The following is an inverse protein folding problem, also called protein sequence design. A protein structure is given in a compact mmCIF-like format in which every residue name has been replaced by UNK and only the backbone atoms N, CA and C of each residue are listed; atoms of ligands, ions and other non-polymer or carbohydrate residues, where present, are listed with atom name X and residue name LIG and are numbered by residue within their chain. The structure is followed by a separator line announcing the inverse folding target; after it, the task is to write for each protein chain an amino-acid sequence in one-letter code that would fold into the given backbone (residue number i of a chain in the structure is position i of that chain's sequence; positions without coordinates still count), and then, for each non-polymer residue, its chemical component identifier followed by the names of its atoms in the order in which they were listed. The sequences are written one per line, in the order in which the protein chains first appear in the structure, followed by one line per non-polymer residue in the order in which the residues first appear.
data_IF_000032455213
#
_entry.id   IF_000032455213
#
_cell.length_a   1.000
_cell.length_b   1.000
_cell.length_c   1.000
_cell.angle_alpha   90.00
_cell.angle_beta   90.00
_cell.angle_gamma   90.00
#
_symmetry.space_group_name_H-M   'P 1'
#
loop_
_entity.id
_entity.type
_entity.pdbx_description
1 polymer ?
#
# COMPACT_ATOMS: atom_id res chain seq x y z
N UNK A 1 12.13 -6.43 -3.25
CA UNK A 1 12.27 -6.81 -2.17
C UNK A 1 11.14 -5.28 -1.59
N UNK A 2 12.03 -4.40 -1.64
CA UNK A 2 11.30 -2.75 -1.00
C UNK A 2 10.75 -2.14 -2.38
N UNK A 3 10.06 -2.02 -2.80
CA UNK A 3 9.43 -1.70 -4.22
C UNK A 3 9.60 -0.02 -4.51
N UNK A 4 8.83 0.29 -3.33
CA UNK A 4 9.55 2.16 -3.16
C UNK A 4 10.86 2.89 -3.40
N UNK A 5 11.86 1.70 -3.20
CA UNK A 5 13.36 2.00 -3.24
C UNK A 5 14.00 1.41 -4.81
N UNK A 6 13.49 0.42 -5.15
CA UNK A 6 13.97 0.25 -6.10
C UNK A 6 13.30 0.46 -7.51
N UNK A 7 12.14 1.15 -7.53
CA UNK A 7 11.32 1.70 -8.29
C UNK A 7 11.85 3.21 -8.65
N UNK A 8 12.03 3.74 -7.54
CA UNK A 8 12.60 4.97 -7.63
C UNK A 8 14.18 4.68 -8.31
N UNK A 9 15.14 4.41 -7.85
CA UNK A 9 16.00 4.00 -8.67
C UNK A 9 15.92 3.71 -10.22
N UNK A 10 15.29 2.56 -10.30
CA UNK A 10 15.17 2.42 -11.85
C UNK A 10 14.39 3.39 -12.81
N UNK A 11 13.22 3.96 -12.34
CA UNK A 11 12.75 5.31 -12.99
C UNK A 11 13.64 6.11 -13.14
N UNK A 12 14.45 6.72 -12.15
CA UNK A 12 15.55 7.67 -12.37
C UNK A 12 16.87 7.20 -13.68
N UNK A 13 17.36 5.98 -13.45
CA UNK A 13 17.81 5.17 -14.45
C UNK A 13 17.40 5.06 -15.30
N UNK A 14 16.38 4.90 -15.84
CA UNK A 14 15.62 4.88 -17.42
C UNK A 14 14.33 5.63 -17.45
N UNK A 15 14.44 6.38 -17.54
CA UNK A 15 13.11 7.82 -17.85
C UNK A 15 12.65 7.35 -18.95
N UNK A 16 12.76 7.11 -19.75
CA UNK A 16 12.29 6.63 -20.95
C UNK A 16 11.41 5.64 -21.37
N UNK A 17 11.30 4.35 -19.93
CA UNK A 17 10.77 2.95 -19.52
C UNK A 17 9.32 3.50 -19.78
N UNK A 18 8.34 2.72 -20.98
CA UNK A 18 7.27 2.41 -20.81
C UNK A 18 6.42 2.19 -18.95
N UNK A 19 5.97 3.19 -17.88
CA UNK A 19 5.44 2.30 -16.53
C UNK A 19 4.94 0.63 -16.82
N UNK A 20 5.63 -0.09 -15.89
CA UNK A 20 5.01 -1.44 -15.80
C UNK A 20 4.29 -1.66 -14.37
N UNK A 21 4.04 -2.65 -14.09
CA UNK A 21 3.33 -3.38 -13.16
C UNK A 21 4.60 -3.43 -12.06
N UNK A 22 4.52 -3.01 -10.79
CA UNK A 22 5.27 -3.58 -9.64
C UNK A 22 4.34 -4.34 -8.68
N UNK A 23 4.98 -4.71 -7.71
CA UNK A 23 4.69 -5.69 -6.87
C UNK A 23 5.78 -5.61 -5.72
N UNK A 24 5.76 -5.62 -4.57
CA UNK A 24 6.58 -5.55 -3.30
C UNK A 24 6.60 -6.71 -2.47
N UNK A 25 7.51 -7.72 -2.11
CA UNK A 25 7.12 -8.41 -1.40
C UNK A 25 7.44 -8.11 -0.01
N UNK A 26 7.96 -6.74 0.51
CA UNK A 26 7.73 -6.52 1.60
C UNK A 26 6.44 -6.03 2.00
N UNK A 27 5.73 -5.79 1.06
CA UNK A 27 3.80 -4.83 1.47
C UNK A 27 2.85 -5.99 1.11
N UNK A 28 3.70 -6.61 -0.20
CA UNK A 28 2.35 -7.58 -0.97
C UNK A 28 2.12 -9.12 -0.80
N UNK A 29 2.93 -9.28 0.40
CA UNK A 29 2.68 -10.65 1.31
C UNK A 29 2.23 -10.26 2.54
N UNK A 30 1.06 -11.14 2.82
CA UNK A 30 0.92 -10.86 4.54
C UNK A 30 1.43 -11.19 5.91
N UNK A 31 2.85 -11.01 5.55
CA UNK A 31 4.12 -11.35 6.79
C UNK A 31 3.51 -12.20 8.21
N UNK A 32 2.72 -10.84 8.77
CA UNK A 32 1.96 -11.13 9.94
C UNK A 32 1.43 -11.92 9.99
N UNK A 33 0.58 -12.32 9.50
CA UNK A 33 -0.65 -13.40 8.94
C UNK A 33 -0.03 -15.07 9.10
N UNK A 34 1.46 -14.85 8.33
CA UNK A 34 2.23 -15.96 8.22
C UNK A 34 3.21 -15.97 9.56
N UNK A 35 3.06 -15.74 10.69
CA UNK A 35 3.56 -14.92 11.92
C UNK A 35 5.10 -14.78 11.81
N UNK A 36 5.23 -14.11 10.71
CA UNK A 36 6.68 -13.55 10.41
C UNK A 36 6.12 -12.28 10.81
N UNK A 37 7.11 -11.30 11.98
CA UNK A 37 6.83 -10.34 12.95
C UNK A 37 7.31 -8.68 11.85
N UNK A 38 8.69 -9.25 11.08
CA UNK A 38 9.59 -8.61 10.80
C UNK A 38 9.76 -8.38 8.68
N UNK A 39 9.47 -7.30 8.66
CA UNK A 39 9.23 -7.48 6.85
C UNK A 39 10.61 -7.49 6.27
N UNK A 40 11.65 -7.49 6.92
CA UNK A 40 12.98 -7.22 6.48
C UNK A 40 13.45 -8.86 5.95
N UNK A 41 13.74 -8.65 4.78
CA UNK A 41 14.39 -9.64 4.01
C UNK A 41 15.43 -10.74 4.62
N UNK A 42 16.08 -10.39 5.30
CA UNK A 42 17.23 -10.88 6.40
C UNK A 42 16.47 -11.61 7.41
N UNK A 43 15.34 -11.19 7.83
CA UNK A 43 14.56 -11.65 8.68
C UNK A 43 13.69 -12.91 8.50
N UNK A 44 12.85 -12.69 7.23
CA UNK A 44 12.15 -13.53 6.39
C UNK A 44 13.12 -14.81 6.10
N UNK A 45 14.46 -14.53 5.71
CA UNK A 45 15.23 -15.54 5.27
C UNK A 45 15.30 -16.40 6.20
N UNK A 46 15.43 -15.88 7.55
CA UNK A 46 15.70 -16.86 8.77
C UNK A 46 14.92 -17.33 8.89
N UNK A 47 13.69 -17.21 9.24
CA UNK A 47 12.48 -17.54 9.30
C UNK A 47 12.48 -18.92 8.28
N UNK A 48 12.79 -18.88 7.32
CA UNK A 48 12.56 -20.03 6.29
C UNK A 48 14.52 -20.90 6.23
N UNK A 49 15.01 -20.53 7.36
CA UNK A 49 16.00 -21.28 7.55
C UNK A 49 17.08 -21.07 6.85
N UNK A 50 17.32 -19.94 5.77
CA UNK A 50 18.54 -19.36 5.14
C UNK A 50 19.41 -18.01 5.65
N UNK A 51 20.36 -18.52 5.70
CA UNK A 51 21.28 -17.52 6.22
C UNK A 51 22.92 -16.98 4.97
N UNK A 52 22.47 -15.36 4.67
CA UNK A 52 23.31 -15.15 3.86
C UNK A 52 23.87 -13.29 4.32
N UNK A 53 25.08 -13.27 3.82
CA UNK A 53 25.83 -11.96 3.86
C UNK A 53 24.36 -10.92 3.59
N UNK A 54 23.74 -10.02 3.97
CA UNK A 54 23.10 -9.08 3.16
C UNK A 54 23.89 -7.87 2.49
N UNK A 55 23.35 -6.84 1.78
CA UNK A 55 23.71 -6.12 1.27
C UNK A 55 24.45 -6.43 -0.02
N UNK A 56 24.30 -7.16 -0.60
CA UNK A 56 24.72 -7.11 -1.93
C UNK A 56 23.74 -7.77 -3.03
N UNK A 57 23.38 -6.46 -4.10
CA UNK A 57 21.99 -6.62 -4.81
C UNK A 57 21.55 -7.69 -5.44
N UNK A 58 22.81 -8.55 -5.82
CA UNK A 58 23.05 -9.91 -6.26
C UNK A 58 22.13 -11.02 -5.51
N UNK A 59 22.87 -11.46 -4.41
CA UNK A 59 22.64 -11.88 -3.30
C UNK A 59 20.91 -11.57 -2.62
N UNK A 60 20.68 -10.19 -2.45
CA UNK A 60 19.37 -10.03 -2.03
C UNK A 60 18.33 -10.25 -2.91
N UNK A 61 18.79 -10.36 -4.02
CA UNK A 61 17.72 -10.31 -5.51
C UNK A 61 17.58 -12.51 -5.63
N UNK A 62 18.25 -12.91 -5.27
CA UNK A 62 18.60 -14.49 -5.52
C UNK A 62 17.74 -15.21 -4.11
N UNK A 63 17.77 -14.43 -2.64
CA UNK A 63 17.14 -14.60 -1.75
C UNK A 63 15.73 -14.72 -1.82
N UNK A 64 15.12 -13.08 -2.47
CA UNK A 64 13.83 -13.02 -2.40
C UNK A 64 13.77 -14.07 -3.73
N UNK A 65 13.93 -14.58 -4.82
CA UNK A 65 13.44 -15.51 -5.42
C UNK A 65 13.40 -16.50 -5.12
N UNK A 66 14.15 -16.78 -3.80
CA UNK A 66 13.92 -17.73 -3.43
C UNK A 66 12.66 -18.17 -2.03
N UNK A 67 12.71 -16.77 -1.35
CA UNK A 67 11.62 -16.82 -0.41
C UNK A 67 10.09 -16.85 -1.41
N UNK A 68 10.13 -16.34 -2.31
CA UNK A 68 9.29 -15.92 -3.28
C UNK A 68 8.77 -17.46 -4.22
N UNK A 69 9.36 -18.79 -3.94
CA UNK A 69 9.28 -20.03 -4.13
C UNK A 69 8.75 -20.83 -3.11
N UNK A 70 8.41 -19.98 -1.86
CA UNK A 70 8.26 -20.88 -0.87
C UNK A 70 6.75 -20.92 -0.53
N UNK A 71 6.32 -22.22 0.00
CA UNK A 71 5.17 -22.15 0.73
C UNK A 71 4.80 -21.49 1.91
N UNK A 72 4.40 -20.62 2.32
CA UNK A 72 3.63 -19.59 2.86
C UNK A 72 3.39 -20.53 4.29
N UNK A 73 3.68 -20.25 5.42
CA UNK A 73 3.68 -21.34 6.79
C UNK A 73 2.06 -21.54 7.23
N UNK A 74 1.23 -20.46 6.87
CA UNK A 74 0.22 -20.46 7.63
C UNK A 74 -1.15 -20.69 6.36
N UNK A 75 -0.95 -19.92 5.33
CA UNK A 75 -2.00 -19.87 4.27
C UNK A 75 -1.38 -21.49 3.33
N UNK A 76 -0.10 -21.86 3.43
CA UNK A 76 0.08 -22.99 2.73
C UNK A 76 -0.28 -22.75 1.12
N UNK A 77 -0.32 -21.17 0.62
CA UNK A 77 -0.05 -20.87 -0.58
C UNK A 77 1.20 -20.82 -0.64
N UNK A 78 1.50 -20.36 -2.17
CA UNK A 78 2.65 -19.72 -2.71
C UNK A 78 2.96 -18.55 -3.10
N UNK A 79 4.53 -18.16 -2.18
CA UNK A 79 4.55 -16.78 -1.65
C UNK A 79 4.33 -15.58 -3.05
N UNK A 80 5.19 -16.24 -4.08
CA UNK A 80 4.52 -15.30 -5.22
C UNK A 80 3.48 -15.19 -5.57
N UNK A 81 2.61 -16.22 -5.52
CA UNK A 81 0.71 -16.23 -5.76
C UNK A 81 0.54 -15.24 -4.73
N UNK A 82 0.45 -15.32 -3.98
CA UNK A 82 -0.05 -14.12 -2.85
C UNK A 82 0.40 -12.82 -3.20
N UNK A 83 1.62 -12.48 -3.59
CA UNK A 83 2.07 -11.39 -3.91
C UNK A 83 1.94 -10.78 -5.35
N UNK A 84 1.47 -11.92 -6.16
CA UNK A 84 0.68 -11.59 -7.67
C UNK A 84 -0.89 -11.39 -7.07
N UNK A 85 -1.29 -12.30 -6.53
CA UNK A 85 -2.57 -11.53 -5.65
C UNK A 85 -3.05 -10.07 -4.96
N UNK A 86 -2.17 -9.91 -4.50
CA UNK A 86 -2.46 -8.52 -3.84
C UNK A 86 -1.96 -7.26 -4.51
N UNK A 87 -0.72 -7.44 -5.41
CA UNK A 87 -0.25 -6.67 -6.39
C UNK A 87 -1.62 -6.22 -7.22
N UNK A 88 -2.33 -6.98 -7.84
CA UNK A 88 -3.20 -6.78 -8.75
C UNK A 88 -4.86 -6.04 -8.06
N UNK A 89 -4.69 -6.26 -6.41
CA UNK A 89 -5.53 -5.33 -6.40
C UNK A 89 -5.19 -3.63 -5.76
N UNK A 90 -6.38 -3.21 -6.07
CA UNK A 90 -6.35 -1.66 -6.19
C UNK A 90 -6.36 -1.43 -4.47
N UNK A 91 -5.12 -0.15 -4.22
CA UNK A 91 -4.95 0.67 -2.71
C UNK A 91 -5.87 1.71 -2.84
N UNK A 92 -6.68 2.18 -1.55
CA UNK A 92 -7.31 3.19 -1.98
C UNK A 92 -6.65 4.17 -0.26
N UNK A 93 -6.20 5.31 -0.70
CA UNK A 93 -5.76 6.40 0.48
C UNK A 93 -6.68 7.28 0.48
N UNK A 94 -7.55 6.93 1.76
CA UNK A 94 -7.84 7.60 2.67
C UNK A 94 -7.33 9.20 2.96
N UNK A 95 -7.93 10.01 3.23
CA UNK A 95 -7.39 11.65 3.51
C UNK A 95 -8.16 12.34 4.88
N UNK A 96 -7.96 11.66 6.16
CA UNK A 96 -8.45 12.68 7.31
C UNK A 96 -8.70 13.96 7.40
N UNK A 97 -8.74 14.93 5.69
CA UNK A 97 -8.51 16.35 5.23
C UNK A 97 -9.38 17.47 6.84
N UNK A 98 -8.80 17.99 7.02
CA UNK A 98 -9.62 19.16 8.17
C UNK A 98 -9.45 18.11 9.35
N UNK A 99 -9.27 16.98 9.86
CA UNK A 99 -9.65 16.65 11.49
C UNK A 99 -8.81 17.72 12.79
N UNK A 100 -9.52 17.20 13.25
CA UNK A 100 -9.64 18.77 14.53
C UNK A 100 -8.11 17.69 15.00
N UNK A 101 -6.91 18.54 15.57
CA UNK A 101 -5.69 18.38 16.50
C UNK A 101 -6.08 16.82 17.73
N UNK A 102 -7.53 17.20 18.41
CA UNK A 102 -7.74 16.65 19.43
C UNK A 102 -7.88 15.10 19.32
N UNK A 103 -8.36 14.67 17.96
CA UNK A 103 -8.31 13.35 17.33
C UNK A 103 -7.11 12.66 16.83
N UNK A 104 -5.97 13.60 17.25
CA UNK A 104 -4.34 12.92 16.96
C UNK A 104 -4.08 11.58 17.01
N UNK A 105 -4.76 10.97 18.34
CA UNK A 105 -4.26 10.00 18.98
C UNK A 105 -4.89 8.38 18.57
N UNK A 106 -6.66 8.72 18.84
CA UNK A 106 -7.36 8.38 17.75
C UNK A 106 -6.93 8.03 16.33
N UNK A 107 -6.52 8.71 15.33
CA UNK A 107 -6.06 8.35 14.15
C UNK A 107 -4.91 7.84 13.94
N UNK A 108 -3.71 7.97 14.76
CA UNK A 108 -2.66 7.03 15.21
C UNK A 108 -3.02 5.43 15.41
N UNK A 109 -3.83 5.39 16.79
CA UNK A 109 -4.24 4.13 17.05
C UNK A 109 -4.48 3.17 16.09
N UNK A 110 -5.27 4.15 14.96
CA UNK A 110 -5.56 3.55 13.50
C UNK A 110 -4.72 3.29 12.70
N UNK A 111 -3.71 3.73 12.61
CA UNK A 111 -2.64 3.46 12.01
C UNK A 111 -2.44 4.36 10.86
N UNK A 112 -3.27 5.68 10.78
CA UNK A 112 -2.49 7.01 10.41
C UNK A 112 -1.23 7.59 10.15
N UNK A 113 -1.21 8.18 9.74
CA UNK A 113 0.22 8.96 9.42
C UNK A 113 -0.01 10.46 8.57
N UNK A 114 0.86 10.96 9.05
CA UNK A 114 0.74 12.18 8.88
C UNK A 114 1.23 12.84 7.30
N UNK A 115 1.07 13.45 6.52
CA UNK A 115 0.99 13.13 5.20
C UNK A 115 0.87 14.59 4.12
N UNK A 116 1.03 14.84 3.14
CA UNK A 116 1.47 15.97 2.41
C UNK A 116 0.97 15.20 1.02
N UNK A 117 -0.22 15.50 0.42
CA UNK A 117 -0.77 15.64 -0.82
C UNK A 117 -0.14 15.88 -1.61
N UNK A 118 0.68 15.23 -2.91
CA UNK A 118 1.98 15.75 -3.54
C UNK A 118 1.16 16.52 -4.39
N UNK A 119 0.00 16.93 -4.69
CA UNK A 119 -0.74 17.44 -6.26
C UNK A 119 -1.53 18.78 -5.44
N UNK A 120 -2.45 18.41 -4.83
CA UNK A 120 -3.23 19.24 -3.68
C UNK A 120 -2.54 20.52 -2.67
N UNK A 121 -0.96 19.57 -2.12
CA UNK A 121 -0.65 20.52 -1.24
C UNK A 121 -1.27 20.60 -0.18
N UNK A 122 -2.26 19.87 0.22
CA UNK A 122 -2.24 19.93 1.68
C UNK A 122 -1.75 19.00 2.80
N UNK A 123 -1.67 18.96 3.98
CA UNK A 123 -1.71 18.10 5.19
C UNK A 123 -2.56 17.47 5.65
N UNK A 124 -2.80 15.96 5.73
CA UNK A 124 -3.09 15.48 6.78
C UNK A 124 -3.13 14.45 7.19
N UNK A 125 -3.80 13.46 8.03
CA UNK A 125 -3.61 12.27 8.30
C UNK A 125 -4.29 11.66 6.97
N UNK A 126 -3.47 10.24 6.74
CA UNK A 126 -3.74 9.46 5.81
C UNK A 126 -3.55 8.14 5.74
N UNK A 127 -4.32 7.32 5.66
CA UNK A 127 -4.28 5.74 5.83
C UNK A 127 -4.59 4.97 4.27
N UNK A 128 -3.82 4.06 4.16
CA UNK A 128 -3.97 3.02 2.64
C UNK A 128 -4.32 2.08 3.26
N UNK A 129 -5.46 1.54 2.29
CA UNK A 129 -6.67 0.29 2.86
C UNK A 129 -7.05 -0.59 1.30
N UNK A 130 -7.19 -2.02 1.81
CA UNK A 130 -7.66 -2.51 0.42
C UNK A 130 -8.80 -2.13 0.25
N UNK A 131 -9.92 -2.81 -0.98
CA UNK A 131 -11.09 -2.02 -1.24
C UNK A 131 -12.57 -2.46 0.27
N UNK A 132 -12.15 -3.63 0.31
CA UNK A 132 -13.01 -4.34 1.37
C UNK A 132 -13.26 -3.64 3.05
N UNK A 133 -12.15 -2.35 2.94
CA UNK A 133 -12.35 -1.68 4.38
C UNK A 133 -12.59 -0.91 4.08
N UNK A 134 -12.68 -0.05 2.83
CA UNK A 134 -12.92 1.17 2.70
C UNK A 134 -14.50 1.85 3.27
N UNK A 135 -15.33 1.12 2.54
CA UNK A 135 -16.60 2.09 3.50
C UNK A 135 -16.35 1.68 4.99
N UNK A 136 -16.12 0.79 5.52
CA UNK A 136 -16.02 1.22 7.32
C UNK A 136 -14.97 2.40 7.91
N UNK A 137 -14.26 2.80 7.08
CA UNK A 137 -13.45 3.37 7.20
C UNK A 137 -13.99 5.01 6.85
N UNK A 138 -14.69 4.99 5.51
CA UNK A 138 -15.25 5.97 5.51
C UNK A 138 -16.61 6.61 6.66
N UNK A 139 -16.90 5.42 7.07
CA UNK A 139 -17.57 5.58 7.65
C UNK A 139 -17.62 6.28 9.57
N UNK A 140 -16.36 5.38 9.57
CA UNK A 140 -15.47 5.81 10.91
C UNK A 140 -15.41 7.26 11.14
N UNK A 141 -14.70 7.67 9.81
CA UNK A 141 -14.44 9.00 9.65
C UNK A 141 -15.28 10.56 9.99
N UNK A 142 -16.68 10.04 9.37
CA UNK A 142 -18.04 10.34 9.16
C UNK A 142 -18.23 10.69 11.06
N UNK A 143 -18.42 9.49 11.44
CA UNK A 143 -18.84 9.20 12.40
C UNK A 143 -18.09 9.19 13.79
N UNK A 144 -16.99 9.56 14.12
CA UNK A 144 -16.05 9.22 15.40
C UNK A 144 -14.91 10.28 14.83
N UNK A 145 -14.52 11.28 13.68
CA UNK A 145 -13.68 12.19 13.80
C UNK A 145 -14.45 13.50 13.57
N UNK A 146 -15.71 13.93 12.60
CA UNK A 146 -16.11 14.62 11.88
C UNK A 146 -17.38 14.75 12.45
N UNK A 147 -18.52 14.22 13.42
CA UNK A 147 -19.40 14.28 13.30
C UNK A 147 -20.80 14.66 12.53
N UNK A 148 -20.15 14.47 11.21
CA UNK A 148 -21.03 15.70 10.15
C UNK A 148 -20.68 14.38 8.98
N UNK A 149 -21.18 14.73 7.88
CA UNK A 149 -21.48 14.27 6.30
C UNK A 149 -20.22 15.55 5.97
N UNK A 150 -18.89 14.92 6.04
CA UNK A 150 -17.45 15.12 5.09
C UNK A 150 -17.65 14.33 4.00
N UNK A 151 -17.07 15.17 2.95
CA UNK A 151 -16.31 14.53 1.58
C UNK A 151 -14.88 14.23 1.95
N UNK A 152 -14.73 12.64 2.34
CA UNK A 152 -13.27 12.25 2.45
C UNK A 152 -13.10 12.25 1.31
N UNK A 153 -11.36 12.55 0.67
CA UNK A 153 -10.43 12.72 -0.46
C UNK A 153 -10.00 11.15 -0.46
N UNK A 154 -10.03 10.58 -1.74
CA UNK A 154 -9.63 9.43 -1.62
C UNK A 154 -8.87 9.05 -2.88
N UNK A 155 -7.42 8.54 -2.84
CA UNK A 155 -6.67 8.41 -3.82
C UNK A 155 -6.95 6.81 -4.02
N UNK A 156 -6.75 6.74 -5.47
CA UNK A 156 -6.60 5.16 -5.85
C UNK A 156 -5.20 4.27 -6.05
N UNK A 157 -4.49 3.53 -6.09
CA UNK A 157 -3.57 3.30 -6.42
C UNK A 157 -3.71 1.67 -7.04
N UNK A 158 -2.67 1.41 -8.20
CA UNK A 158 -2.70 0.27 -8.91
C UNK A 158 -1.45 -0.13 -8.71
N UNK A 159 -1.03 -1.61 -9.35
CA UNK A 159 0.33 -2.03 -9.46
C UNK A 159 0.93 -1.04 -10.76
N UNK A 160 0.80 -0.34 -11.31
CA UNK A 160 1.24 0.34 -12.06
C UNK A 160 1.82 1.85 -11.92
N UNK A 161 0.72 2.64 -10.43
CA UNK A 161 0.84 3.90 -9.87
C UNK A 161 1.61 3.63 -8.62
N UNK A 162 1.38 2.47 -7.94
CA UNK A 162 2.10 2.03 -5.94
C UNK A 162 3.55 2.10 -6.60
N UNK A 163 4.68 2.11 -5.47
CA UNK A 163 5.58 2.55 -5.72
C UNK A 163 6.51 3.89 -6.53
N UNK A 164 5.58 4.57 -7.39
CA UNK A 164 6.24 5.43 -8.67
C UNK A 164 6.92 6.67 -7.71
N UNK A 165 7.40 7.07 -8.01
CA UNK A 165 8.02 8.63 -7.46
C UNK A 165 6.57 9.92 -8.64
N UNK A 166 6.22 9.38 -9.38
CA UNK A 166 4.94 9.79 -9.89
C UNK A 166 4.20 9.43 -10.10
N UNK A 167 3.77 8.46 -8.75
CA UNK A 167 2.51 7.66 -8.77
C UNK A 167 1.04 8.14 -8.88
N UNK A 168 0.97 9.48 -8.37
CA UNK A 168 -0.23 10.41 -8.52
C UNK A 168 -1.02 10.75 -10.11
N UNK A 169 0.49 11.17 -10.55
CA UNK A 169 0.51 11.32 -12.14
C UNK A 169 -0.16 10.37 -12.62
N UNK A 170 0.22 9.70 -12.18
CA UNK A 170 0.41 8.00 -13.40
C UNK A 170 -1.23 7.40 -13.24
N UNK A 171 -2.18 7.72 -12.31
CA UNK A 171 -3.48 7.62 -12.11
C UNK A 171 -4.67 7.47 -13.07
N UNK A 172 -4.70 6.37 -13.50
CA UNK A 172 -5.78 6.41 -14.71
C UNK A 172 -7.06 6.13 -13.74
N UNK A 173 -7.39 7.43 -14.10
CA UNK A 173 -9.25 7.63 -13.37
C UNK A 173 -10.00 6.82 -14.20
N UNK A 174 -9.87 6.77 -15.65
CA UNK A 174 -10.43 6.21 -16.51
C UNK A 174 -10.61 4.86 -15.76
N UNK A 175 -9.61 3.96 -15.51
CA UNK A 175 -9.68 2.64 -15.29
C UNK A 175 -10.47 2.45 -13.95
N UNK A 176 -11.14 3.40 -13.02
CA UNK A 176 -11.50 3.29 -11.95
C UNK A 176 -12.31 4.39 -11.38
N UNK A 177 -13.15 4.20 -12.92
CA UNK A 177 -14.06 5.14 -12.78
C UNK A 177 -15.57 4.54 -12.41
N UNK A 178 -15.86 3.36 -12.03
CA UNK A 178 -16.38 2.78 -11.61
C UNK A 178 -16.44 2.84 -10.25
N UNK A 179 -15.14 2.23 -9.75
CA UNK A 179 -14.53 2.47 -8.02
C UNK A 179 -14.99 4.13 -7.62
N UNK A 180 -14.69 5.11 -8.57
CA UNK A 180 -15.00 6.44 -8.04
C UNK A 180 -15.98 7.01 -7.79
N UNK A 181 -17.28 6.36 -8.62
CA UNK A 181 -18.96 6.78 -8.92
C UNK A 181 -19.13 5.34 -7.31
N UNK A 182 -18.47 4.71 -7.08
CA UNK A 182 -19.09 4.06 -5.92
C UNK A 182 -18.88 4.85 -4.68
N UNK A 183 -17.31 5.08 -4.78
CA UNK A 183 -16.88 6.14 -3.26
C UNK A 183 -17.99 7.19 -3.49
N UNK A 184 -18.45 7.72 -4.05
CA UNK A 184 -19.13 9.22 -4.43
C UNK A 184 -20.37 8.64 -3.99
N UNK A 185 -20.70 7.87 -4.25
CA UNK A 185 -22.33 6.84 -3.95
C UNK A 185 -22.21 6.66 -3.04
N UNK A 186 -21.11 5.71 -1.78
CA UNK A 186 -20.80 5.44 -0.38
C UNK A 186 -20.70 6.97 0.64
N UNK A 187 -20.39 7.92 -0.23
CA UNK A 187 -20.14 9.23 1.30
C UNK A 187 -21.19 10.35 0.60
N UNK A 188 -22.27 10.42 -0.31
CA UNK A 188 -23.89 10.49 -0.19
C UNK A 188 -24.81 9.99 0.45
N UNK A 189 -24.73 8.51 0.82
CA UNK A 189 -25.50 7.96 1.14
C UNK A 189 -25.76 8.24 2.83
N UNK A 190 -24.75 8.57 3.67
CA UNK A 190 -24.28 8.97 5.15
C UNK A 190 -24.39 9.94 5.30
#
# INVERSE_FOLDING_TARGET
HNAIFDRSFFEITFPNIKPRAWACSMYDVNWNQEKIESHKLEYIAYKYNFFYEGHRAIIDCLIGIHILSQKLYNSKQLALKQLLDNAMQPRFKLWAKNAAYAHKDLLRARQYRWDTHPIDNFKAWSIELPESQVEKEINYLKTEIYGSEMNIPVDIFDAYSRFSLNSYIQQDKNRYADKISWINELQATL
#
